data_IF_442226953110
#
_entry.id   IF_442226953110
#
_cell.length_a   1.000
_cell.length_b   1.000
_cell.length_c   1.000
_cell.angle_alpha   90.00
_cell.angle_beta   90.00
_cell.angle_gamma   90.00
#
_symmetry.space_group_name_H-M   'P 1'
#
loop_
_entity.id
_entity.type
_entity.pdbx_description
1 polymer ?
#
# COMPACT_ATOMS: atom_id res chain seq x y z
N UNK A 1 -0.13 -40.80 73.11
CA UNK A 1 -1.53 -41.22 73.25
C UNK A 1 -2.07 -40.19 72.89
N UNK A 2 -3.15 -39.92 71.42
CA UNK A 2 -3.60 -39.49 70.81
C UNK A 2 -4.01 -38.03 71.44
N UNK A 3 -3.98 -36.81 70.56
CA UNK A 3 -5.05 -35.77 70.73
C UNK A 3 -5.61 -35.54 69.27
N UNK A 4 -6.53 -35.34 68.99
CA UNK A 4 -7.31 -34.40 68.26
C UNK A 4 -7.66 -35.06 66.80
N UNK A 5 -8.41 -34.96 66.23
CA UNK A 5 -8.77 -34.57 65.35
C UNK A 5 -9.21 -33.17 64.44
N UNK A 6 -9.00 -32.87 63.55
CA UNK A 6 -8.89 -32.01 62.93
C UNK A 6 -9.49 -31.50 61.33
N UNK A 7 -10.52 -31.93 61.05
CA UNK A 7 -10.73 -31.67 59.65
C UNK A 7 -10.62 -30.50 59.08
N UNK A 8 -9.43 -30.10 58.21
CA UNK A 8 -9.80 -28.50 57.20
C UNK A 8 -9.67 -29.55 55.62
N UNK A 9 -10.64 -29.02 55.37
CA UNK A 9 -11.36 -29.67 53.73
C UNK A 9 -10.31 -28.69 52.87
N UNK A 10 -9.41 -28.38 52.39
CA UNK A 10 -8.94 -27.13 51.48
C UNK A 10 -9.04 -27.88 50.03
N UNK A 11 -10.33 -27.34 49.55
CA UNK A 11 -10.96 -27.05 48.27
C UNK A 11 -9.54 -26.78 47.46
N UNK A 12 -8.69 -27.30 46.36
CA UNK A 12 -8.50 -26.44 45.42
C UNK A 12 -9.07 -25.90 44.80
N UNK A 13 -9.77 -24.60 44.37
CA UNK A 13 -10.09 -24.09 43.30
C UNK A 13 -9.02 -23.69 42.18
N UNK A 14 -8.86 -24.60 41.59
CA UNK A 14 -8.59 -24.76 40.07
C UNK A 14 -8.98 -23.80 39.60
N UNK A 15 -8.48 -22.23 39.60
CA UNK A 15 -9.27 -21.67 38.42
C UNK A 15 -8.48 -21.62 37.24
N UNK A 16 -9.06 -22.42 36.30
CA UNK A 16 -8.52 -22.19 34.92
C UNK A 16 -9.16 -20.94 34.22
N UNK A 17 -8.04 -20.10 33.86
CA UNK A 17 -8.34 -18.98 33.38
C UNK A 17 -8.70 -19.24 31.92
N UNK A 18 -10.05 -19.24 31.90
CA UNK A 18 -10.29 -19.66 30.48
C UNK A 18 -9.54 -18.54 29.29
N UNK A 19 -9.33 -19.50 28.22
CA UNK A 19 -9.83 -19.08 26.78
C UNK A 19 -8.75 -18.04 26.11
N UNK A 20 -8.07 -18.16 25.80
CA UNK A 20 -7.64 -16.96 24.65
C UNK A 20 -8.99 -16.41 24.12
N UNK A 21 -10.06 -15.26 24.53
CA UNK A 21 -11.06 -15.08 23.19
C UNK A 21 -9.99 -14.96 22.29
N UNK A 22 -10.72 -15.77 21.17
CA UNK A 22 -10.69 -15.83 19.40
C UNK A 22 -11.09 -14.42 19.25
N UNK A 23 -10.10 -12.87 18.79
CA UNK A 23 -11.17 -12.28 18.21
C UNK A 23 -11.83 -12.64 16.90
N UNK A 24 -12.53 -12.87 17.03
CA UNK A 24 -13.46 -12.89 15.56
C UNK A 24 -13.18 -11.99 15.21
N UNK A 25 -12.73 -12.03 13.55
CA UNK A 25 -12.55 -11.72 12.38
C UNK A 25 -13.84 -11.19 12.05
N UNK A 26 -13.75 -9.29 12.43
CA UNK A 26 -15.09 -9.29 12.07
C UNK A 26 -14.74 -8.57 10.63
N UNK A 27 -14.22 -9.69 9.67
CA UNK A 27 -14.51 -8.86 8.32
C UNK A 27 -16.33 -8.15 7.66
N UNK A 28 -16.19 -7.57 8.52
CA UNK A 28 -17.49 -6.64 7.96
C UNK A 28 -17.73 -6.08 6.49
N UNK A 29 -17.75 -6.50 5.68
CA UNK A 29 -18.20 -6.15 4.56
C UNK A 29 -19.20 -5.11 4.40
N UNK A 30 -19.25 -3.81 4.47
CA UNK A 30 -20.20 -3.35 4.24
C UNK A 30 -20.15 -2.58 2.76
N UNK A 31 -21.00 -3.54 2.00
CA UNK A 31 -21.23 -3.07 0.67
C UNK A 31 -22.22 -1.36 1.07
N UNK A 32 -21.11 -0.75 0.72
CA UNK A 32 -22.04 0.89 1.33
C UNK A 32 -22.82 0.84 -0.16
N UNK A 33 -24.00 0.91 -0.18
CA UNK A 33 -24.50 1.46 -1.92
C UNK A 33 -24.26 0.78 -2.88
N UNK A 34 -24.25 -0.25 -3.81
CA UNK A 34 -24.30 -0.14 -5.17
C UNK A 34 -25.61 -0.59 -5.60
N UNK A 35 -26.00 0.88 -5.75
CA UNK A 35 -26.96 0.88 -6.38
C UNK A 35 -27.20 1.65 -8.06
N UNK A 36 -26.99 0.51 -8.75
CA UNK A 36 -26.42 1.00 -10.11
C UNK A 36 -25.79 -0.30 -10.86
N UNK A 37 -26.64 -0.43 -12.19
CA UNK A 37 -26.29 -1.42 -12.95
C UNK A 37 -25.12 -1.84 -13.11
N UNK A 38 -24.58 -3.28 -12.76
CA UNK A 38 -22.34 -3.42 -13.20
C UNK A 38 -22.24 -3.65 -14.60
N UNK A 39 -22.68 -1.99 -15.41
CA UNK A 39 -22.00 -2.06 -16.84
C UNK A 39 -20.28 -2.45 -16.32
N UNK A 40 -19.45 -3.23 -17.41
CA UNK A 40 -18.44 -3.12 -17.20
C UNK A 40 -17.68 -1.92 -17.15
N UNK A 41 -17.41 -1.06 -16.54
CA UNK A 41 -16.44 0.33 -16.75
C UNK A 41 -15.31 -0.35 -17.53
N UNK A 42 -15.58 0.43 -18.79
CA UNK A 42 -14.56 0.33 -19.65
C UNK A 42 -12.91 0.92 -18.85
N UNK A 43 -12.02 0.71 -18.95
CA UNK A 43 -10.86 0.95 -18.55
C UNK A 43 -10.47 2.33 -18.58
N UNK A 44 -10.09 3.17 -17.73
CA UNK A 44 -9.55 5.05 -18.42
C UNK A 44 -8.29 4.91 -17.71
N UNK A 45 -7.09 5.94 -17.97
CA UNK A 45 -5.63 6.28 -17.92
C UNK A 45 -6.03 6.00 -16.55
N UNK A 46 -5.30 5.47 -15.51
CA UNK A 46 -5.71 5.48 -13.75
C UNK A 46 -4.62 4.60 -13.47
N UNK A 47 -3.94 5.10 -12.35
CA UNK A 47 -2.40 4.24 -11.61
C UNK A 47 -3.45 3.30 -10.59
N UNK A 48 -2.35 2.07 -9.96
CA UNK A 48 -2.64 1.11 -9.36
C UNK A 48 -1.84 1.27 -8.22
N UNK A 49 -1.86 1.24 -6.99
CA UNK A 49 -0.76 0.41 -5.84
C UNK A 49 -1.33 -0.95 -5.52
N UNK A 50 0.32 -1.70 -5.79
CA UNK A 50 -0.04 -3.18 -4.95
C UNK A 50 1.03 -2.86 -3.73
N UNK A 51 0.69 -3.78 -2.79
CA UNK A 51 1.40 -4.83 -1.87
C UNK A 51 1.77 -5.80 -1.74
N UNK A 52 2.74 -6.35 -1.62
CA UNK A 52 3.20 -7.98 -1.27
C UNK A 52 3.90 -8.03 -0.06
N UNK A 53 3.00 -8.37 0.91
CA UNK A 53 3.48 -8.91 2.12
C UNK A 53 4.13 -9.84 2.44
N UNK A 54 5.19 -9.68 2.70
CA UNK A 54 6.39 -10.87 2.82
C UNK A 54 6.01 -11.14 4.22
N UNK A 55 6.37 -10.65 5.48
CA UNK A 55 5.95 -10.81 6.90
C UNK A 55 5.78 -9.59 7.64
N UNK A 56 5.76 -9.70 9.10
CA UNK A 56 5.59 -8.34 9.44
C UNK A 56 6.58 -7.68 9.23
N UNK A 57 7.65 -7.75 8.99
CA UNK A 57 8.60 -6.58 8.78
C UNK A 57 9.32 -5.99 7.49
N UNK A 58 8.93 -7.10 6.89
CA UNK A 58 9.42 -6.80 5.45
C UNK A 58 7.95 -6.86 4.27
N UNK A 59 8.22 -6.08 3.29
CA UNK A 59 7.09 -5.89 1.74
C UNK A 59 7.88 -5.11 1.03
N UNK A 60 6.56 -5.34 -0.15
CA UNK A 60 7.20 -4.76 -1.32
C UNK A 60 6.02 -3.97 -1.81
N UNK A 61 6.64 -2.36 -2.05
CA UNK A 61 5.31 -1.39 -2.14
C UNK A 61 5.70 -1.17 -3.74
N UNK A 62 4.67 -1.04 -4.75
CA UNK A 62 4.93 -1.19 -5.72
C UNK A 62 3.57 0.12 -6.62
N UNK A 63 3.86 0.99 -7.51
CA UNK A 63 3.22 2.14 -7.78
C UNK A 63 3.47 2.25 -9.02
N UNK A 64 1.89 1.67 -10.12
CA UNK A 64 2.26 1.87 -11.24
C UNK A 64 1.86 2.94 -11.70
N UNK A 65 2.22 3.89 -12.34
CA UNK A 65 1.59 5.12 -12.97
C UNK A 65 0.82 4.84 -14.07
N UNK A 66 -0.48 5.67 -14.39
CA UNK A 66 -0.85 5.37 -15.47
C UNK A 66 -1.80 6.73 -15.97
N UNK A 67 -0.97 7.75 -16.75
CA UNK A 67 -1.46 8.68 -17.40
C UNK A 67 -0.88 9.20 -18.36
N UNK A 68 -1.68 10.26 -19.30
CA UNK A 68 -2.30 10.36 -20.39
C UNK A 68 -0.78 11.48 -20.95
N UNK A 69 -0.11 11.81 -19.85
CA UNK A 69 0.77 13.05 -20.00
C UNK A 69 1.98 12.30 -19.15
N UNK A 70 3.35 12.88 -19.68
CA UNK A 70 4.47 12.45 -18.82
C UNK A 70 5.24 13.10 -17.75
N UNK A 71 5.48 12.78 -16.51
CA UNK A 71 5.85 13.73 -15.71
C UNK A 71 7.38 12.84 -15.29
N UNK A 72 8.09 14.17 -14.75
CA UNK A 72 9.50 13.86 -14.01
C UNK A 72 8.58 13.24 -12.44
N UNK A 73 9.43 12.01 -12.09
CA UNK A 73 9.18 11.34 -11.09
C UNK A 73 10.28 11.82 -9.89
N UNK A 74 9.81 12.25 -8.88
CA UNK A 74 10.98 12.51 -7.99
C UNK A 74 10.94 11.99 -6.21
N UNK A 75 11.75 11.01 -6.79
CA UNK A 75 11.72 10.09 -5.28
C UNK A 75 13.20 11.05 -4.14
N UNK A 76 12.45 11.16 -3.27
CA UNK A 76 13.31 12.27 -2.09
C UNK A 76 13.44 11.57 -0.68
N UNK A 77 14.40 11.86 -0.01
CA UNK A 77 14.32 11.67 1.72
C UNK A 77 13.62 12.69 2.02
N UNK A 78 13.42 12.54 3.13
CA UNK A 78 12.86 13.86 3.77
C UNK A 78 12.29 13.45 5.37
N UNK A 79 12.20 14.33 6.52
CA UNK A 79 11.90 14.16 7.34
C UNK A 79 10.32 14.80 7.30
N UNK A 80 9.18 13.68 7.84
CA UNK A 80 7.36 13.70 7.45
C UNK A 80 6.94 13.55 8.90
N UNK A 81 6.11 14.45 9.15
CA UNK A 81 5.67 13.85 10.64
C UNK A 81 6.50 13.50 11.69
N UNK A 82 7.74 13.43 11.87
CA UNK A 82 9.01 13.68 12.60
C UNK A 82 9.55 12.29 11.87
N UNK A 83 9.48 11.74 11.27
CA UNK A 83 9.55 10.40 10.85
C UNK A 83 11.18 10.38 9.50
N UNK A 84 11.92 9.96 9.51
CA UNK A 84 12.36 9.59 7.99
C UNK A 84 11.50 8.99 7.26
N UNK A 85 11.96 9.48 6.23
CA UNK A 85 10.52 9.20 5.08
C UNK A 85 11.11 9.44 3.49
N UNK A 86 11.09 8.15 2.56
CA UNK A 86 11.13 8.18 0.86
C UNK A 86 10.16 8.59 0.49
N UNK A 87 9.97 9.41 -0.25
CA UNK A 87 8.86 10.44 -1.24
C UNK A 87 8.70 10.24 -2.27
N UNK A 88 8.03 9.30 -3.39
CA UNK A 88 7.57 9.76 -4.77
C UNK A 88 6.51 10.96 -5.23
N UNK A 89 6.92 11.91 -5.39
CA UNK A 89 5.80 12.92 -6.43
C UNK A 89 6.06 12.94 -7.47
N UNK A 90 4.83 13.84 -7.81
CA UNK A 90 5.22 15.02 -9.25
C UNK A 90 4.97 15.95 -9.11
N UNK A 91 5.55 17.11 -9.77
CA UNK A 91 4.89 18.43 -9.86
C UNK A 91 4.08 19.10 -11.02
N UNK A 92 4.09 18.15 -12.04
CA UNK A 92 3.57 18.41 -13.74
C UNK A 92 2.12 17.96 -13.10
N UNK A 93 1.12 19.43 -13.41
CA UNK A 93 -0.01 19.27 -13.29
C UNK A 93 -0.28 19.67 -11.18
N UNK A 94 0.89 20.18 -11.18
CA UNK A 94 0.48 20.30 -9.75
C UNK A 94 1.28 19.02 -9.12
N UNK A 95 1.47 19.50 -7.93
CA UNK A 95 1.64 18.29 -6.81
C UNK A 95 0.91 17.25 -6.14
N UNK A 96 1.50 16.14 -6.74
CA UNK A 96 0.78 14.73 -6.21
C UNK A 96 1.81 13.96 -5.47
N UNK A 97 1.54 13.50 -4.74
CA UNK A 97 2.29 12.23 -4.12
C UNK A 97 1.81 10.95 -4.60
N UNK A 98 2.37 9.97 -4.84
CA UNK A 98 2.11 8.85 -5.47
C UNK A 98 2.28 7.53 -4.46
N UNK A 99 3.60 7.98 -3.82
CA UNK A 99 4.07 6.59 -2.82
C UNK A 99 4.69 7.29 -1.64
N UNK A 100 4.92 6.85 -0.37
CA UNK A 100 5.48 7.43 0.72
C UNK A 100 5.70 6.23 1.59
N UNK A 101 7.46 5.81 1.57
CA UNK A 101 7.59 5.17 2.75
C UNK A 101 8.44 5.74 3.63
N UNK A 102 7.63 5.44 5.03
CA UNK A 102 8.27 5.56 6.52
C UNK A 102 9.29 4.75 7.16
N UNK A 103 10.08 5.32 8.06
CA UNK A 103 10.86 4.32 8.80
C UNK A 103 9.58 3.75 9.78
N UNK A 104 9.74 2.36 10.11
CA UNK A 104 8.87 1.23 10.89
C UNK A 104 8.63 0.47 9.94
N UNK A 105 8.72 0.68 8.53
CA UNK A 105 8.34 -0.35 7.49
C UNK A 105 6.93 -0.14 7.24
N UNK A 106 6.26 1.57 7.54
CA UNK A 106 5.09 2.33 7.02
C UNK A 106 5.01 2.62 5.54
N UNK A 107 4.19 2.46 4.56
CA UNK A 107 3.79 2.54 3.10
C UNK A 107 2.48 2.81 2.73
N UNK A 108 2.18 3.83 2.11
CA UNK A 108 1.26 4.08 1.30
C UNK A 108 1.30 5.00 0.41
N UNK A 109 0.08 4.94 -0.76
CA UNK A 109 -0.05 5.62 -1.89
C UNK A 109 -1.53 6.19 -2.29
N UNK A 110 -1.38 6.57 -3.39
CA UNK A 110 -2.74 7.50 -3.39
C UNK A 110 -2.52 7.59 -5.17
N UNK A 111 -4.30 7.39 -5.52
CA UNK A 111 -4.53 7.47 -7.33
C UNK A 111 -5.28 8.09 -7.68
N UNK A 112 -5.53 9.06 -8.33
CA UNK A 112 -6.44 9.87 -8.89
C UNK A 112 -6.29 10.81 -9.98
N UNK A 113 -7.30 11.95 -9.98
CA UNK A 113 -7.10 13.24 -10.70
C UNK A 113 -5.71 14.23 -10.06
N UNK A 114 -5.41 14.91 -10.77
CA UNK A 114 -4.43 15.86 -10.37
C UNK A 114 -4.98 17.11 -9.44
N UNK A 115 -5.66 16.34 -8.01
CA UNK A 115 -6.45 18.10 -7.57
C UNK A 115 -5.84 17.97 -5.82
N UNK A 116 -4.58 18.80 -6.34
CA UNK A 116 -3.35 19.03 -5.18
C UNK A 116 -4.00 19.47 -3.69
N UNK A 117 -4.90 20.19 -3.26
CA UNK A 117 -5.40 20.05 -1.70
C UNK A 117 -5.84 18.75 -1.43
N UNK A 118 -6.85 17.87 -2.02
CA UNK A 118 -7.25 16.14 -1.70
C UNK A 118 -6.12 15.54 -1.71
N UNK A 119 -4.97 15.27 -2.81
CA UNK A 119 -3.94 15.03 -2.39
C UNK A 119 -2.88 15.26 -0.88
N UNK A 120 -3.18 16.47 -0.86
CA UNK A 120 -2.42 16.53 0.42
C UNK A 120 -2.89 16.37 1.53
N UNK A 121 -4.46 16.56 1.69
CA UNK A 121 -5.02 15.80 2.74
C UNK A 121 -5.23 14.59 2.86
N UNK A 122 -4.94 13.72 2.10
CA UNK A 122 -5.24 12.23 1.91
C UNK A 122 -3.70 12.11 2.33
N UNK A 123 -2.31 12.64 2.12
CA UNK A 123 -0.79 12.63 2.69
C UNK A 123 -1.01 12.63 4.25
N UNK A 124 -1.74 14.10 4.46
CA UNK A 124 -2.05 14.46 5.86
C UNK A 124 -2.53 13.15 6.88
N UNK A 125 -3.69 12.65 6.24
CA UNK A 125 -4.31 11.63 7.28
C UNK A 125 -3.68 10.27 6.92
N UNK A 126 -2.49 9.91 5.96
CA UNK A 126 -1.67 8.72 6.17
C UNK A 126 -0.39 8.96 7.56
N UNK A 127 -0.17 10.31 6.98
CA UNK A 127 0.58 11.11 8.01
C UNK A 127 0.45 10.57 9.77
N UNK A 128 -1.10 11.33 9.61
CA UNK A 128 -1.49 11.06 10.91
C UNK A 128 -1.36 9.12 11.40
N UNK A 129 -1.47 8.09 10.65
CA UNK A 129 -1.93 7.39 11.00
C UNK A 129 -0.62 6.78 11.66
N UNK A 130 0.67 6.96 10.48
CA UNK A 130 1.98 6.48 10.82
C UNK A 130 2.50 7.27 11.90
N UNK A 131 1.98 8.94 12.38
CA UNK A 131 2.62 9.03 13.85
C UNK A 131 2.02 8.48 14.78
N UNK A 132 0.50 8.19 14.73
CA UNK A 132 -0.25 7.31 15.82
C UNK A 132 -0.08 5.63 16.14
N UNK A 133 0.60 5.26 14.63
CA UNK A 133 0.95 3.50 15.04
C UNK A 133 -0.22 2.77 14.05
N UNK A 134 -1.19 3.19 14.25
CA UNK A 134 -2.34 2.60 14.15
C UNK A 134 -3.30 2.93 13.00
N UNK A 135 -3.79 2.06 11.84
CA UNK A 135 -4.69 2.05 11.16
C UNK A 135 -6.25 1.72 11.24
N UNK A 136 -6.62 3.09 11.53
CA UNK A 136 -8.14 2.92 12.21
C UNK A 136 -9.51 3.19 10.84
N UNK A 137 -10.77 2.29 11.37
CA UNK A 137 -12.04 2.31 9.89
C UNK A 137 -12.47 3.80 10.50
N UNK A 138 -11.99 4.99 11.37
CA UNK A 138 -12.13 6.58 11.16
C UNK A 138 -11.08 7.01 9.91
N UNK A 139 -9.91 6.68 10.34
CA UNK A 139 -8.63 7.65 9.11
C UNK A 139 -9.52 7.37 7.63
N UNK A 140 -9.63 5.78 7.38
CA UNK A 140 -9.92 5.18 5.94
C UNK A 140 -11.64 6.03 5.47
N UNK A 141 -12.22 5.95 6.45
CA UNK A 141 -13.65 6.83 6.63
C UNK A 141 -13.18 8.58 6.17
N UNK A 142 -12.10 9.05 6.67
CA UNK A 142 -12.08 9.89 5.87
C UNK A 142 -11.54 10.48 4.75
N UNK A 143 -10.50 9.25 4.86
CA UNK A 143 -9.45 9.14 3.27
C UNK A 143 -10.81 9.05 1.86
N UNK A 144 -11.85 7.95 2.21
CA UNK A 144 -12.93 7.89 1.69
C UNK A 144 -13.27 8.89 1.00
N UNK A 145 -14.04 9.46 2.22
CA UNK A 145 -14.63 11.17 1.95
C UNK A 145 -13.96 12.01 0.77
N UNK A 146 -12.66 11.95 0.81
CA UNK A 146 -11.92 12.58 -0.05
C UNK A 146 -11.49 12.16 -1.84
N UNK A 147 -11.56 10.68 -1.28
CA UNK A 147 -11.46 9.88 -2.44
C UNK A 147 -13.09 10.14 -3.19
N UNK A 148 -13.76 9.75 -2.56
CA UNK A 148 -15.33 10.19 -3.33
C UNK A 148 -15.48 11.60 -4.00
N UNK A 149 -14.76 12.59 -3.46
CA UNK A 149 -14.67 13.66 -3.97
C UNK A 149 -13.88 14.13 -5.43
N UNK A 150 -13.38 12.94 -5.07
CA UNK A 150 -12.50 13.16 -6.51
C UNK A 150 -13.13 11.92 -7.83
N UNK A 151 -14.38 12.10 -7.57
CA UNK A 151 -14.96 10.83 -8.67
C UNK A 151 -14.31 9.97 -9.09
N UNK A 152 -13.07 9.29 -8.92
CA UNK A 152 -12.70 8.55 -8.65
C UNK A 152 -11.38 8.58 -8.34
N UNK A 153 -10.18 6.86 -7.61
CA UNK A 153 -9.00 7.05 -7.20
C UNK A 153 -9.18 5.97 -6.40
N UNK A 154 -7.85 5.79 -5.26
CA UNK A 154 -7.74 5.18 -4.41
C UNK A 154 -6.44 5.58 -3.25
N UNK A 155 -7.07 5.17 -2.18
CA UNK A 155 -5.84 5.61 -1.01
C UNK A 155 -5.43 4.28 -0.20
N UNK A 156 -4.42 3.88 -0.38
CA UNK A 156 -4.30 2.44 0.47
C UNK A 156 -2.91 3.02 1.64
N UNK A 157 -3.01 2.33 2.82
CA UNK A 157 -2.10 2.32 3.89
C UNK A 157 -1.50 0.51 4.04
N UNK A 158 -0.29 0.44 4.57
CA UNK A 158 0.33 -0.43 5.05
C UNK A 158 1.51 -0.52 6.16
N UNK A 159 0.88 -0.94 7.73
CA UNK A 159 2.16 -0.18 8.83
C UNK A 159 2.65 -1.48 8.76
N UNK A 160 3.34 -1.90 10.09
CA UNK A 160 4.16 -2.86 10.93
C UNK A 160 3.06 -3.55 11.05
N UNK A 161 3.54 -5.28 10.96
CA UNK A 161 1.97 -6.40 11.26
C UNK A 161 1.65 -6.50 9.68
N UNK A 162 1.45 -5.98 8.90
CA UNK A 162 0.55 -5.97 7.82
C UNK A 162 -0.78 -5.28 8.08
N UNK A 163 -0.70 -4.29 8.94
CA UNK A 163 -2.20 -3.80 9.77
C UNK A 163 -2.19 -2.77 7.59
N UNK A 164 -3.75 -2.71 7.47
CA UNK A 164 -3.65 -2.30 6.29
C UNK A 164 -5.41 -1.13 6.05
N UNK A 165 -4.98 -0.91 5.08
CA UNK A 165 -6.38 0.07 5.01
C UNK A 165 -6.57 0.65 3.67
N UNK A 166 -7.91 -0.18 3.24
CA UNK A 166 -7.86 0.27 1.44
C UNK A 166 -9.08 1.18 1.26
N UNK A 167 -9.23 2.23 0.66
CA UNK A 167 -10.40 3.28 0.25
C UNK A 167 -9.96 3.55 -1.37
N UNK A 168 -11.25 3.24 -2.15
CA UNK A 168 -11.28 3.06 -3.41
C UNK A 168 -12.98 3.68 -3.75
N UNK A 169 -12.63 4.63 -4.81
CA UNK A 169 -13.82 4.78 -5.53
C UNK A 169 -13.62 5.41 -7.04
N UNK A 170 -15.09 4.81 -7.42
CA UNK A 170 -14.96 5.16 -9.09
C UNK A 170 -16.57 5.36 -9.58
N UNK A 171 -17.37 6.18 -10.01
CA UNK A 171 -18.56 6.74 -10.42
C UNK A 171 -19.78 5.84 -9.66
N UNK A 172 -19.74 5.76 -8.34
CA UNK A 172 -20.64 4.97 -7.40
C UNK A 172 -20.61 3.54 -6.40
N UNK A 173 -19.08 3.37 -7.22
CA UNK A 173 -18.65 2.06 -7.02
C UNK A 173 -17.52 2.36 -5.86
N UNK A 174 -17.64 1.68 -4.64
CA UNK A 174 -16.64 1.82 -3.07
C UNK A 174 -16.20 0.35 -3.02
N UNK A 175 -15.01 0.81 -2.63
CA UNK A 175 -14.41 -0.36 -1.61
C UNK A 175 -13.24 0.67 -0.27
N UNK A 176 -14.02 0.37 0.48
CA UNK A 176 -13.42 0.49 2.12
C UNK A 176 -13.03 -0.64 3.04
N UNK A 177 -12.20 -0.17 3.47
CA UNK A 177 -12.08 -1.67 4.47
C UNK A 177 -10.59 -1.43 5.16
N UNK A 178 -10.38 -1.77 6.62
CA UNK A 178 -9.10 -1.85 7.26
C UNK A 178 -9.32 -3.32 7.28
N UNK A 179 -8.18 -3.88 7.62
CA UNK A 179 -8.16 -5.70 8.11
C UNK A 179 -6.48 -5.60 7.81
N UNK A 180 -5.46 -7.14 8.05
CA UNK A 180 -4.47 -6.91 8.15
C UNK A 180 -3.93 -8.45 7.36
N UNK A 181 -2.86 -7.97 6.70
CA UNK A 181 -2.76 -9.05 5.32
C UNK A 181 -1.33 -10.06 6.52
N UNK A 182 -1.91 -11.28 5.82
CA UNK A 182 -0.80 -12.14 6.50
C UNK A 182 0.24 -12.19 5.83
N UNK A 183 1.04 -13.17 6.11
CA UNK A 183 2.64 -13.21 5.54
C UNK A 183 2.26 -13.83 4.24
N UNK A 184 2.86 -13.61 3.19
CA UNK A 184 2.65 -14.21 1.88
C UNK A 184 1.25 -13.51 1.15
N UNK A 185 0.64 -12.83 1.54
CA UNK A 185 -0.33 -12.30 1.16
C UNK A 185 -0.39 -10.61 -0.37
N UNK A 186 -0.59 -10.05 -0.65
CA UNK A 186 -0.95 -9.27 -1.80
C UNK A 186 -1.84 -8.76 -2.24
N UNK A 187 -2.27 -7.29 -2.45
CA UNK A 187 -2.79 -6.25 -2.97
C UNK A 187 -2.88 -5.49 -4.22
N UNK A 188 -3.83 -5.65 -5.10
CA UNK A 188 -3.49 -4.66 -6.05
C UNK A 188 -4.78 -3.39 -5.85
N UNK A 189 -4.42 -2.32 -5.71
CA UNK A 189 -5.08 -1.07 -5.35
C UNK A 189 -5.30 -0.29 -6.53
N UNK A 190 -6.05 -0.79 -7.69
CA UNK A 190 -6.45 0.56 -8.78
C UNK A 190 -7.79 1.22 -8.81
N UNK A 191 -7.64 2.72 -9.33
CA UNK A 191 -8.29 3.41 -9.47
C UNK A 191 -10.34 2.85 -9.29
N UNK A 192 -10.47 1.59 -9.43
CA UNK A 192 -11.55 0.71 -9.70
C UNK A 192 -12.01 0.16 -9.11
N UNK A 193 -13.02 -0.04 -7.97
CA UNK A 193 -13.00 -1.00 -7.24
C UNK A 193 -13.13 -2.29 -7.73
N UNK A 194 -13.63 -2.49 -8.96
CA UNK A 194 -13.78 -3.82 -10.06
C UNK A 194 -12.52 -4.88 -10.30
N UNK A 195 -11.60 -3.98 -10.28
CA UNK A 195 -10.37 -4.20 -10.46
C UNK A 195 -9.76 -4.55 -9.60
N UNK A 196 -10.12 -4.03 -7.93
CA UNK A 196 -9.20 -4.72 -6.59
C UNK A 196 -8.88 -6.43 -6.59
N UNK A 197 -7.73 -6.54 -6.52
CA UNK A 197 -7.60 -7.89 -6.24
C UNK A 197 -6.39 -8.29 -4.91
N UNK A 198 -6.65 -9.24 -3.92
CA UNK A 198 -5.94 -10.11 -3.10
C UNK A 198 -5.79 -11.39 -2.88
N UNK A 199 -4.69 -11.59 -2.15
CA UNK A 199 -4.54 -13.15 -2.34
C UNK A 199 -3.19 -13.32 -2.13
N UNK A 200 -2.70 -14.65 -2.32
CA UNK A 200 -1.27 -14.93 -2.09
C UNK A 200 -0.49 -14.42 -3.32
N UNK A 201 1.07 -14.01 -3.07
CA UNK A 201 1.78 -13.59 -4.54
C UNK A 201 2.61 -14.57 -4.52
N UNK A 202 2.67 -15.80 -3.80
CA UNK A 202 3.22 -17.16 -4.10
C UNK A 202 2.85 -17.58 -5.69
N UNK A 203 1.87 -17.04 -6.43
CA UNK A 203 0.89 -17.56 -7.63
C UNK A 203 1.62 -16.82 -8.52
N UNK A 204 2.34 -16.13 -8.48
CA UNK A 204 3.52 -14.89 -9.52
C UNK A 204 4.63 -15.26 -9.49
N UNK A 205 5.34 -15.86 -7.74
CA UNK A 205 6.87 -15.77 -8.23
C UNK A 205 7.23 -16.02 -6.32
N UNK A 206 7.77 -16.80 -5.58
CA UNK A 206 8.96 -16.78 -4.65
C UNK A 206 9.10 -15.56 -4.26
N UNK A 207 9.67 -15.14 -5.42
CA UNK A 207 10.85 -13.26 -4.70
C UNK A 207 9.80 -12.81 -4.93
N UNK A 208 9.74 -11.70 -4.12
CA UNK A 208 8.52 -10.76 -3.40
C UNK A 208 8.18 -9.39 -4.75
N UNK A 209 9.76 -9.39 -5.10
CA UNK A 209 9.93 -8.10 -6.06
C UNK A 209 9.61 -8.45 -7.41
N UNK A 210 9.33 -9.40 -7.84
CA UNK A 210 9.13 -10.51 -9.32
C UNK A 210 7.94 -10.33 -9.35
N UNK A 211 7.53 -10.60 -7.81
CA UNK A 211 5.78 -10.96 -7.60
C UNK A 211 4.96 -9.58 -7.79
N UNK A 212 5.21 -8.43 -6.96
CA UNK A 212 5.34 -7.58 -7.03
C UNK A 212 5.01 -6.59 -8.66
N UNK A 213 5.90 -6.78 -9.16
CA UNK A 213 6.08 -6.38 -11.20
C UNK A 213 5.13 -7.52 -11.56
N UNK A 214 4.50 -8.57 -11.31
CA UNK A 214 3.82 -9.09 -12.01
C UNK A 214 2.46 -9.01 -11.82
N UNK A 215 1.87 -8.54 -10.42
CA UNK A 215 0.87 -8.02 -9.53
C UNK A 215 0.66 -6.76 -10.40
N UNK A 216 1.38 -5.94 -10.61
CA UNK A 216 1.08 -4.60 -10.92
C UNK A 216 1.04 -4.65 -12.78
N UNK A 217 1.86 -5.48 -13.13
CA UNK A 217 1.68 -5.45 -14.26
C UNK A 217 0.73 -6.59 -15.56
N UNK A 218 -0.12 -7.25 -14.22
CA UNK A 218 -1.03 -7.74 -14.97
C UNK A 218 -2.65 -7.39 -14.32
N UNK A 219 -2.70 -6.97 -14.05
CA UNK A 219 -3.69 -5.67 -13.41
C UNK A 219 -4.07 -5.21 -14.83
N UNK A 220 -5.77 -5.50 -15.17
CA UNK A 220 -5.85 -4.93 -16.68
C UNK A 220 -6.77 -3.81 -16.86
N UNK A 221 -6.58 -3.05 -15.40
CA UNK A 221 -6.42 -1.66 -15.16
C UNK A 221 -5.79 -0.87 -16.07
N UNK A 222 -6.38 0.26 -16.38
CA UNK A 222 -5.29 1.16 -17.11
C UNK A 222 -5.17 1.85 -18.74
N UNK A 223 -4.33 2.38 -19.25
CA UNK A 223 -3.79 2.32 -20.67
C UNK A 223 -3.07 2.76 -21.66
N UNK A 224 -2.45 3.45 -20.52
CA UNK A 224 -0.85 4.17 -20.56
C UNK A 224 -0.19 3.68 -19.92
N UNK A 225 -0.19 3.27 -18.84
CA UNK A 225 1.12 2.22 -18.14
C UNK A 225 2.50 2.36 -18.26
N UNK A 226 2.77 3.59 -17.45
CA UNK A 226 4.27 3.83 -17.66
C UNK A 226 5.18 3.30 -17.10
N UNK A 227 5.75 3.84 -15.51
CA UNK A 227 6.28 3.53 -14.58
C UNK A 227 5.63 2.56 -13.87
N UNK A 228 6.50 1.58 -13.38
CA UNK A 228 6.58 1.04 -12.14
C UNK A 228 7.43 1.54 -11.13
N UNK A 229 6.88 1.71 -10.35
CA UNK A 229 7.91 2.20 -8.96
C UNK A 229 8.12 1.17 -8.19
N UNK A 230 8.88 0.22 -7.60
CA UNK A 230 9.04 -1.06 -6.32
C UNK A 230 9.70 -0.69 -5.03
N UNK A 231 9.39 -0.28 -4.05
CA UNK A 231 10.08 -0.39 -2.80
C UNK A 231 10.26 -1.19 -2.31
N UNK A 232 11.08 -1.95 -1.83
CA UNK A 232 11.23 -3.39 -1.22
C UNK A 232 12.03 -2.67 0.10
N UNK A 233 11.27 -2.81 1.37
CA UNK A 233 11.02 -2.64 2.56
C UNK A 233 11.48 -3.55 3.62
N UNK A 234 12.42 -3.40 4.66
CA UNK A 234 12.93 -4.21 5.19
C UNK A 234 13.17 -3.39 6.45
N UNK A 235 12.21 -3.69 7.46
CA UNK A 235 12.15 -3.27 9.02
C UNK A 235 12.93 -3.68 10.16
N UNK A 236 13.77 -3.13 10.83
CA UNK A 236 14.82 -3.32 11.81
C UNK A 236 14.22 -2.60 13.48
N UNK A 237 14.49 -2.87 14.30
CA UNK A 237 14.48 -2.25 15.65
C UNK A 237 14.80 -0.90 15.27
N UNK A 238 15.93 -0.22 14.77
CA UNK A 238 16.00 0.97 14.71
C UNK A 238 16.13 1.75 13.24
N UNK A 239 15.94 0.59 12.27
CA UNK A 239 16.19 1.43 10.78
C UNK A 239 15.24 0.69 9.78
N UNK A 240 15.11 0.97 8.84
CA UNK A 240 14.28 0.51 7.91
C UNK A 240 15.28 1.14 6.61
N UNK A 241 15.30 -0.29 5.99
CA UNK A 241 16.37 -0.24 4.65
C UNK A 241 15.19 -0.32 3.44
N UNK A 242 15.41 0.42 2.53
CA UNK A 242 14.50 0.40 1.26
C UNK A 242 15.42 0.75 -0.06
N UNK A 243 14.95 -1.08 -0.88
CA UNK A 243 15.96 -0.94 -2.06
C UNK A 243 14.85 -0.69 -2.81
N UNK A 244 15.22 0.80 -4.22
CA UNK A 244 14.07 1.11 -4.70
C UNK A 244 14.53 0.97 -6.53
N UNK A 245 13.53 -0.07 -6.67
CA UNK A 245 13.45 -0.26 -8.51
C UNK A 245 12.56 0.34 -9.47
N UNK A 246 12.78 0.01 -10.55
CA UNK A 246 12.08 0.76 -11.59
C UNK A 246 12.15 -0.11 -12.49
N UNK A 247 10.80 -0.15 -13.37
CA UNK A 247 10.37 -0.83 -14.45
C UNK A 247 9.49 -0.26 -15.49
N UNK A 248 9.46 -0.48 -16.87
CA UNK A 248 8.13 0.15 -17.68
C UNK A 248 7.02 -0.55 -17.68
N UNK A 249 6.03 -0.81 -17.39
CA UNK A 249 5.06 -1.55 -18.09
C UNK A 249 4.53 -1.85 -19.46
N UNK A 250 4.19 -0.54 -19.76
CA UNK A 250 3.90 -0.55 -21.23
C UNK A 250 2.53 -1.55 -21.76
N UNK A 251 2.32 -2.27 -20.42
CA UNK A 251 1.04 -3.09 -20.72
C UNK A 251 1.53 -4.81 -21.15
N UNK A 252 3.10 -5.38 -21.67
CA UNK A 252 3.03 -6.29 -22.09
C UNK A 252 2.90 -7.49 -21.40
N UNK A 253 2.69 -7.69 -20.00
CA UNK A 253 2.02 -9.02 -19.45
C UNK A 253 0.61 -8.80 -19.80
N UNK A 254 -0.26 -8.09 -20.52
CA UNK A 254 -1.74 -8.29 -20.70
C UNK A 254 -2.03 -7.85 -22.56
N UNK A 255 -1.06 -8.23 -23.02
CA UNK A 255 -1.04 -8.12 -24.57
C UNK A 255 -1.18 -6.87 -24.93
N UNK A 256 -0.89 -5.94 -24.39
CA UNK A 256 -1.14 -4.41 -24.74
C UNK A 256 0.43 -4.13 -25.10
N UNK A 257 1.12 -2.81 -25.92
CA UNK A 257 2.25 -2.26 -25.82
C UNK A 257 2.05 -0.70 -26.40
N UNK A 258 1.48 -0.51 -25.36
CA UNK A 258 1.26 1.33 -24.85
C UNK A 258 2.03 2.10 -24.18
N UNK A 259 1.98 3.77 -24.47
CA UNK A 259 2.83 4.56 -23.13
C UNK A 259 4.20 4.94 -23.46
N UNK A 260 4.80 5.31 -22.61
CA UNK A 260 6.51 5.20 -22.80
C UNK A 260 6.89 5.52 -21.05
N UNK A 261 7.41 5.47 -20.57
CA UNK A 261 8.35 5.27 -19.13
C UNK A 261 8.42 7.49 -19.05
N UNK A 262 8.37 7.39 -18.13
CA UNK A 262 8.69 8.48 -17.36
C UNK A 262 10.19 8.73 -16.74
N UNK A 263 10.73 9.88 -16.94
CA UNK A 263 12.26 10.57 -16.24
C UNK A 263 11.70 10.30 -14.54
N UNK A 264 12.88 9.95 -13.93
CA UNK A 264 12.66 10.17 -12.76
C UNK A 264 14.32 11.03 -11.90
N UNK A 265 13.79 11.13 -11.27
CA UNK A 265 15.17 11.96 -10.12
C UNK A 265 15.20 11.12 -8.70
N UNK A 266 15.54 10.45 -8.72
CA UNK A 266 16.07 9.71 -7.35
C UNK A 266 17.65 9.89 -6.42
N UNK A 267 16.69 10.95 -5.32
CA UNK A 267 17.63 11.24 -4.71
C UNK A 267 18.51 12.60 -5.45
N UNK A 268 18.34 13.17 -6.33
CA UNK A 268 18.96 14.26 -7.07
C UNK A 268 19.41 13.76 -8.42
N UNK A 269 19.58 11.86 -8.53
CA UNK A 269 20.46 11.67 -9.41
C UNK A 269 19.17 11.70 -10.65
N UNK A 270 19.41 12.23 -11.70
CA UNK A 270 18.32 12.19 -13.03
C UNK A 270 18.70 10.56 -13.30
N UNK A 271 17.87 9.73 -14.06
CA UNK A 271 17.56 8.88 -14.87
C UNK A 271 16.47 8.48 -16.03
N UNK A 272 17.16 8.59 -17.06
CA UNK A 272 16.09 8.56 -18.17
C UNK A 272 15.29 7.59 -18.70
N UNK A 273 14.29 8.15 -19.05
CA UNK A 273 13.04 7.35 -19.56
C UNK A 273 13.32 6.00 -20.34
N UNK A 274 14.53 6.19 -21.24
CA UNK A 274 14.75 5.50 -22.26
C UNK A 274 15.73 4.07 -21.55
N UNK A 275 16.55 4.44 -20.46
CA UNK A 275 17.32 3.60 -19.54
C UNK A 275 16.40 3.06 -18.79
N UNK A 276 14.68 2.57 -18.82
CA UNK A 276 14.09 1.65 -17.76
C UNK A 276 14.06 0.60 -18.66
N UNK A 277 14.22 -0.61 -18.08
CA UNK A 277 14.09 -1.74 -19.13
C UNK A 277 12.58 -1.88 -18.97
N UNK A 278 11.69 -2.94 -20.19
CA UNK A 278 10.39 -2.68 -19.63
C UNK A 278 10.15 -4.46 -19.16
N UNK A 279 9.23 -4.10 -18.46
CA UNK A 279 8.87 -5.91 -17.36
C UNK A 279 9.05 -6.91 -17.96
N UNK A 280 8.79 -8.10 -17.47
CA UNK A 280 9.28 -8.50 -16.43
C UNK A 280 10.66 -7.78 -15.86
N UNK A 281 11.79 -7.43 -16.12
CA UNK A 281 12.88 -7.05 -15.79
C UNK A 281 12.97 -5.39 -15.40
N UNK A 282 13.36 -5.36 -14.29
CA UNK A 282 13.88 -3.90 -13.32
C UNK A 282 15.51 -3.80 -13.40
N UNK A 283 15.22 -2.10 -13.06
CA UNK A 283 16.57 -1.22 -13.08
C UNK A 283 16.53 -1.09 -11.50
N UNK A 284 17.47 -1.60 -10.92
CA UNK A 284 18.02 -1.30 -9.24
C UNK A 284 18.46 0.53 -9.16
N UNK A 285 17.82 1.06 -8.89
CA UNK A 285 18.32 2.73 -8.54
C UNK A 285 19.23 2.61 -7.63
N UNK A 286 18.59 2.08 -6.10
CA UNK A 286 19.77 2.18 -5.26
C UNK A 286 19.02 2.59 -3.92
N UNK A 287 19.70 2.03 -2.40
CA UNK A 287 19.27 1.36 -1.44
C UNK A 287 19.50 2.77 -0.44
N UNK A 288 18.15 3.02 0.67
CA UNK A 288 18.49 3.82 0.99
C UNK A 288 17.69 3.10 2.76
N UNK A 289 18.63 3.98 4.11
CA UNK A 289 18.13 3.82 5.45
C UNK A 289 17.46 4.57 5.82
N UNK A 290 15.67 4.30 5.90
CA UNK A 290 15.34 5.35 7.16
C UNK A 290 15.92 5.24 8.98
N UNK A 291 16.69 6.17 9.44
CA UNK A 291 16.68 5.93 10.82
C UNK A 291 15.51 5.76 11.83
N UNK A 292 15.06 5.26 12.86
CA UNK A 292 14.31 5.33 13.45
C UNK A 292 14.78 6.22 14.68
N UNK A 293 14.67 7.41 14.51
CA UNK A 293 14.91 8.61 15.81
C UNK A 293 14.29 7.65 17.27
N UNK A 294 14.95 7.57 18.27
CA UNK A 294 13.96 7.38 19.42
C UNK A 294 14.31 8.23 20.39
N UNK A 295 12.95 8.91 20.42
CA UNK A 295 13.17 10.64 20.95
C UNK A 295 12.41 9.45 22.44
#
# INVERSE_FOLDING_TARGET
>A
MNKYWGVAFLIFLAISLGTASAATENDTWSRWGSKGNHSHIKATSNCCSVIVNVNDTCAVFAYRRDSTYAATLKIQRTVWNGRETLKEYKTTNGYFFHTVISEGGWMMGAGGPDIVWINRALESIGGDIIRRGNVTSYDMKRAHSLVRRLGLGHFVIRGPGGQAGVSIYRRGYSRLSVFRLKSGEYLSVPNSPSYYRRGYYSRWSRDPLKAAVYVAGTDRWGINRRNILLYETCSEKNSTSVKVHVTFDGGSLIGRYRGRPDNILFLGKYISASSIPRIPRTRFLGTVNLARRIN
#
